data_IF_097814498485
#
_entry.id   IF_097814498485
#
_cell.length_a   1.000
_cell.length_b   1.000
_cell.length_c   1.000
_cell.angle_alpha   90.00
_cell.angle_beta   90.00
_cell.angle_gamma   90.00
#
_symmetry.space_group_name_H-M   'P 1'
#
loop_
_entity.id
_entity.type
_entity.pdbx_description
1 polymer ?
#
# COMPACT_ATOMS: atom_id res chain seq x y z
N UNK A 1 -4.29 11.10 -6.25
CA UNK A 1 -5.49 10.72 -5.28
C UNK A 1 -5.54 11.87 -4.56
N UNK A 2 -6.67 11.98 -4.16
CA UNK A 2 -7.49 13.43 -3.24
C UNK A 2 -7.41 12.22 -1.84
N UNK A 3 -7.19 12.69 -0.29
CA UNK A 3 -7.36 12.17 0.60
C UNK A 3 -8.75 11.49 0.87
N UNK A 4 -10.07 11.86 0.18
CA UNK A 4 -11.27 11.66 0.22
C UNK A 4 -11.37 10.64 -0.93
N UNK A 5 -10.90 10.47 -1.93
CA UNK A 5 -10.84 9.05 -2.42
C UNK A 5 -10.12 8.20 -1.81
N UNK A 6 -8.96 8.50 -1.08
CA UNK A 6 -8.04 7.30 -0.34
C UNK A 6 -9.01 6.84 0.59
N UNK A 7 -10.09 7.66 1.48
CA UNK A 7 -11.38 7.10 2.58
C UNK A 7 -11.97 5.99 1.76
N UNK A 8 -12.63 6.62 1.05
CA UNK A 8 -13.80 6.00 -0.12
C UNK A 8 -12.91 4.59 -0.65
N UNK A 9 -11.71 4.53 -0.87
CA UNK A 9 -11.03 3.19 -1.27
C UNK A 9 -10.77 2.56 -0.30
N UNK A 10 -10.22 2.81 1.02
CA UNK A 10 -9.88 2.37 2.17
C UNK A 10 -11.17 1.35 2.46
N UNK A 11 -12.44 2.25 2.75
CA UNK A 11 -14.31 1.83 3.09
C UNK A 11 -14.55 0.21 1.86
N UNK A 12 -14.22 0.91 0.82
CA UNK A 12 -14.20 -0.49 -0.33
C UNK A 12 -13.26 -1.57 -0.17
N UNK A 13 -12.22 -1.45 0.18
CA UNK A 13 -11.06 -2.44 0.68
C UNK A 13 -11.77 -3.24 2.00
N UNK A 14 -11.68 -2.89 3.05
CA UNK A 14 -12.66 -3.14 4.12
C UNK A 14 -14.03 -3.62 3.96
N UNK A 15 -14.58 -3.50 3.58
CA UNK A 15 -16.11 -3.70 3.03
C UNK A 15 -15.68 -5.40 1.94
N UNK A 16 -14.80 -5.20 0.92
CA UNK A 16 -14.69 -6.47 0.16
C UNK A 16 -13.83 -7.41 0.77
N UNK A 17 -12.78 -7.19 1.60
CA UNK A 17 -12.33 -8.14 2.41
C UNK A 17 -13.11 -9.25 3.38
N UNK A 18 -14.13 -8.14 4.10
CA UNK A 18 -15.23 -8.49 5.04
C UNK A 18 -16.15 -9.73 3.87
N UNK A 19 -16.73 -9.45 2.65
CA UNK A 19 -17.07 -10.00 1.56
C UNK A 19 -16.23 -11.44 1.40
N UNK A 20 -14.81 -11.45 1.74
CA UNK A 20 -14.16 -12.65 0.98
C UNK A 20 -13.92 -12.09 -0.47
N UNK A 21 -13.87 -11.57 -1.30
CA UNK A 21 -13.59 -10.63 -2.45
C UNK A 21 -12.11 -10.60 -2.34
N UNK A 22 -11.51 -9.53 -1.20
CA UNK A 22 -10.17 -9.60 -1.63
C UNK A 22 -9.58 -10.53 -0.62
N UNK A 23 -8.39 -10.98 -0.93
CA UNK A 23 -7.61 -11.71 0.36
C UNK A 23 -6.65 -10.55 1.12
N UNK A 24 -6.08 -10.92 2.25
CA UNK A 24 -5.13 -10.54 3.20
C UNK A 24 -3.88 -9.56 2.21
N UNK A 25 -3.55 -10.52 1.39
CA UNK A 25 -2.19 -9.99 1.04
C UNK A 25 -2.78 -8.97 -0.16
N UNK A 26 -3.80 -8.68 -0.73
CA UNK A 26 -4.19 -7.82 -1.79
C UNK A 26 -4.17 -6.03 -0.35
N UNK A 27 -5.12 -7.23 0.06
CA UNK A 27 -5.45 -5.74 1.44
C UNK A 27 -4.31 -5.46 1.98
N UNK A 28 -3.09 -5.51 2.72
CA UNK A 28 -2.33 -4.99 3.07
C UNK A 28 -1.40 -4.16 2.29
N UNK A 29 -0.95 -4.32 0.97
CA UNK A 29 -0.34 -4.13 -0.05
C UNK A 29 -1.57 -2.81 -0.58
N UNK A 30 -2.63 -2.40 -0.78
CA UNK A 30 -3.63 -1.94 -0.87
C UNK A 30 -3.15 -0.61 0.22
N UNK A 31 -2.85 -1.08 1.88
CA UNK A 31 -2.94 -0.27 2.79
C UNK A 31 -2.05 0.82 2.55
N UNK A 32 -0.59 -0.24 2.36
CA UNK A 32 0.70 0.72 2.00
C UNK A 32 0.52 1.82 1.45
N UNK A 33 -0.37 1.37 -0.50
CA UNK A 33 -0.55 2.65 -1.19
C UNK A 33 -0.88 3.54 -0.22
N UNK A 34 -2.48 3.47 0.48
CA UNK A 34 -3.43 4.79 1.06
C UNK A 34 -2.52 5.61 1.82
N UNK A 35 -1.93 4.71 2.71
CA UNK A 35 -0.82 5.16 3.78
C UNK A 35 -0.17 6.81 3.40
N UNK A 36 0.21 6.52 1.92
CA UNK A 36 0.76 7.59 0.99
C UNK A 36 0.14 8.96 0.97
N UNK A 37 -1.40 8.70 1.30
CA UNK A 37 -2.02 9.73 1.10
C UNK A 37 -3.10 10.15 2.33
N UNK A 38 -3.12 9.41 3.18
CA UNK A 38 -3.93 9.54 4.69
C UNK A 38 -3.21 8.75 5.29
N UNK A 39 -3.40 8.85 6.95
CA UNK A 39 -3.14 8.96 8.31
C UNK A 39 -2.48 8.00 8.51
N UNK A 40 -2.12 7.41 8.83
CA UNK A 40 -1.26 5.55 9.26
C UNK A 40 -2.60 5.40 10.37
N UNK A 41 -3.14 6.27 11.42
CA UNK A 41 -3.84 6.09 12.79
C UNK A 41 -5.23 5.70 12.02
N UNK A 42 -5.59 6.70 11.02
CA UNK A 42 -7.12 6.58 10.25
C UNK A 42 -6.79 4.79 9.62
N UNK A 43 -6.04 4.30 8.60
CA UNK A 43 -5.66 3.57 8.52
C UNK A 43 -6.29 2.31 9.70
N UNK A 44 -5.54 2.20 10.21
CA UNK A 44 -5.40 1.26 11.67
C UNK A 44 -6.71 0.92 12.42
N UNK A 45 -7.70 2.39 12.51
CA UNK A 45 -8.73 2.13 12.90
C UNK A 45 -10.04 1.75 12.32
N UNK A 46 -9.89 2.07 10.89
CA UNK A 46 -10.54 1.16 9.64
C UNK A 46 -10.31 -0.11 9.46
N UNK A 47 -9.33 -0.99 9.34
CA UNK A 47 -9.20 -2.33 9.34
C UNK A 47 -9.05 -3.08 10.32
N UNK A 48 -9.65 -4.79 9.78
CA UNK A 48 -9.92 -5.71 10.71
C UNK A 48 -9.14 -5.96 11.53
N UNK A 49 -9.29 -6.40 12.78
CA UNK A 49 -7.79 -7.43 14.18
C UNK A 49 -6.59 -7.95 13.34
N UNK A 50 -7.54 -9.29 12.56
CA UNK A 50 -6.71 -10.15 11.67
C UNK A 50 -5.23 -9.13 10.82
N UNK A 51 -5.95 -8.28 10.21
CA UNK A 51 -4.78 -7.52 9.17
C UNK A 51 -4.35 -7.05 9.85
N UNK A 52 -4.68 -6.09 11.07
CA UNK A 52 -4.22 -4.92 12.07
C UNK A 52 -2.85 -5.93 12.40
N UNK A 53 -2.67 -7.40 13.23
CA UNK A 53 -1.86 -8.15 13.54
C UNK A 53 -0.71 -8.52 12.36
N UNK A 54 -1.59 -8.82 11.11
CA UNK A 54 -0.37 -9.33 10.68
C UNK A 54 0.67 -7.83 9.67
N UNK A 55 -0.28 -6.66 9.59
CA UNK A 55 0.72 -5.60 9.58
C UNK A 55 1.98 -5.41 10.58
N UNK A 56 1.57 -5.66 11.65
CA UNK A 56 2.22 -5.46 13.28
C UNK A 56 3.39 -6.24 13.19
N UNK A 57 3.00 -7.56 12.79
CA UNK A 57 4.43 -8.89 12.19
C UNK A 57 5.04 -7.97 11.51
N UNK A 58 4.59 -7.98 10.18
CA UNK A 58 5.39 -7.33 9.16
C UNK A 58 6.18 -6.40 8.97
N UNK A 59 5.64 -5.07 10.39
CA UNK A 59 6.61 -3.86 10.46
C UNK A 59 7.49 -4.89 11.28
N UNK A 60 7.29 -5.69 12.33
CA UNK A 60 8.91 -5.92 13.07
C UNK A 60 10.44 -6.28 12.10
N UNK A 61 9.51 -6.72 10.56
CA UNK A 61 10.63 -6.59 9.80
C UNK A 61 11.90 -5.34 9.82
N UNK A 62 12.75 -5.27 9.04
CA UNK A 62 13.75 -4.18 8.42
C UNK A 62 12.86 -3.30 7.70
N UNK A 63 12.80 -2.52 7.38
CA UNK A 63 12.18 -1.26 6.63
C UNK A 63 12.57 -2.34 4.82
N UNK A 64 11.48 -2.54 4.34
CA UNK A 64 11.82 -2.71 2.81
C UNK A 64 12.55 -1.24 1.80
N UNK A 65 13.36 -2.00 1.59
CA UNK A 65 13.94 -0.86 0.52
C UNK A 65 13.13 -0.46 -0.72
N UNK A 66 13.13 0.72 -1.25
CA UNK A 66 12.85 1.47 -1.98
C UNK A 66 12.37 0.80 -3.11
N UNK A 67 12.97 -0.73 -3.58
CA UNK A 67 13.02 -1.33 -4.79
C UNK A 67 12.06 -2.48 -4.08
N UNK A 68 11.88 -2.44 -3.02
CA UNK A 68 11.05 -3.59 -2.42
C UNK A 68 9.84 -2.66 -2.04
N UNK A 69 9.37 -1.58 -2.00
CA UNK A 69 7.94 -0.83 -2.19
C UNK A 69 7.42 -1.01 -3.41
N UNK A 70 8.35 -0.98 -4.33
CA UNK A 70 8.48 -0.95 -5.91
C UNK A 70 7.45 -2.36 -6.22
N UNK A 71 7.61 -3.42 -5.93
CA UNK A 71 6.83 -4.37 -5.69
C UNK A 71 5.47 -4.07 -5.41
N UNK A 72 4.93 -3.17 -4.23
CA UNK A 72 3.94 -3.28 -3.93
C UNK A 72 3.41 -1.85 -4.72
N UNK A 73 4.16 -1.03 -5.68
CA UNK A 73 3.59 -0.49 -6.82
C UNK A 73 3.43 -0.75 -8.03
N UNK A 74 4.33 -1.81 -8.47
CA UNK A 74 4.11 -2.37 -9.32
C UNK A 74 3.09 -3.26 -10.01
N UNK A 75 2.69 -3.73 -9.08
CA UNK A 75 1.41 -4.97 -8.88
C UNK A 75 0.61 -4.99 -10.08
N UNK A 76 0.54 -3.82 -10.87
CA UNK A 76 -0.85 -3.90 -12.21
C UNK A 76 -0.65 -3.54 -13.32
N UNK A 77 0.77 -3.57 -13.99
CA UNK A 77 0.67 -3.68 -15.32
C UNK A 77 -0.43 -4.76 -15.89
N UNK A 78 -1.29 -3.46 -16.44
CA UNK A 78 -2.91 -5.19 -16.83
C UNK A 78 -2.82 -3.95 -18.02
N UNK A 79 -1.54 -3.87 -19.22
CA UNK A 79 -1.53 -3.28 -20.58
C UNK A 79 -1.06 -4.83 -21.08
N UNK A 80 -1.78 -5.35 -22.65
CA UNK A 80 -1.23 -6.39 -22.93
C UNK A 80 -0.41 -5.81 -23.97
N UNK A 81 0.76 -6.15 -24.13
CA UNK A 81 1.77 -6.19 -24.46
C UNK A 81 3.35 -6.17 -23.88
N UNK A 82 4.27 -6.27 -24.08
CA UNK A 82 5.59 -5.98 -23.03
C UNK A 82 6.19 -4.81 -22.88
N UNK A 83 6.02 -3.86 -21.67
CA UNK A 83 6.09 -2.78 -21.37
C UNK A 83 7.68 -2.43 -22.20
N UNK A 84 8.18 -1.44 -22.78
CA UNK A 84 9.78 -1.05 -22.89
C UNK A 84 10.19 -0.72 -21.63
N UNK A 85 11.44 -1.08 -21.69
CA UNK A 85 12.61 -0.32 -20.35
C UNK A 85 12.06 0.94 -20.46
N UNK A 86 12.13 1.88 -21.55
CA UNK A 86 12.59 3.33 -20.99
C UNK A 86 10.53 3.45 -20.51
N UNK A 87 9.43 2.75 -21.06
CA UNK A 87 8.08 3.07 -20.58
C UNK A 87 8.45 2.46 -18.85
N UNK A 88 8.81 1.64 -18.93
CA UNK A 88 8.96 0.82 -17.42
C UNK A 88 10.22 2.29 -16.34
N UNK A 89 10.91 2.50 -17.19
CA UNK A 89 11.82 3.92 -16.23
C UNK A 89 10.98 4.96 -16.34
N UNK A 90 10.26 5.36 -16.93
CA UNK A 90 9.50 6.48 -16.92
C UNK A 90 8.08 6.55 -16.08
N UNK A 91 7.66 5.56 -15.96
CA UNK A 91 6.36 4.72 -15.06
C UNK A 91 7.05 5.08 -13.34
N UNK A 92 8.51 4.39 -13.54
CA UNK A 92 9.12 4.31 -12.53
C UNK A 92 9.75 5.71 -11.70
N UNK A 93 10.02 6.70 -12.20
CA UNK A 93 10.20 8.12 -12.13
C UNK A 93 8.86 9.04 -12.04
N UNK A 94 7.95 8.65 -12.43
CA UNK A 94 6.90 9.58 -12.23
C UNK A 94 5.80 8.85 -11.08
N UNK A 95 6.43 7.59 -10.86
CA UNK A 95 5.71 6.60 -9.60
C UNK A 95 6.95 7.45 -8.07
N UNK A 96 7.91 7.56 -8.66
CA UNK A 96 9.17 8.11 -7.67
C UNK A 96 8.81 9.77 -7.05
N UNK A 97 8.42 10.56 -8.76
CA UNK A 97 8.11 11.95 -8.15
C UNK A 97 6.75 12.16 -7.61
N UNK A 98 5.74 11.39 -7.66
CA UNK A 98 4.53 11.44 -6.97
C UNK A 98 4.77 10.60 -5.71
N UNK A 99 5.70 9.87 -5.24
CA UNK A 99 6.01 8.89 -4.50
C UNK A 99 5.80 9.75 -2.95
N UNK A 100 5.08 9.73 -1.52
CA UNK A 100 5.02 10.71 -0.48
C UNK A 100 5.34 9.73 0.76
N UNK A 101 6.05 8.29 0.25
CA UNK A 101 6.47 7.57 1.97
C UNK A 101 7.20 6.56 1.65
N UNK A 102 8.42 7.03 2.09
CA UNK A 102 9.36 5.98 2.34
C UNK A 102 8.31 4.78 3.72
N UNK A 103 8.01 3.89 3.74
CA UNK A 103 6.75 2.97 3.89
C UNK A 103 6.00 3.77 5.41
N UNK A 104 5.04 4.74 4.97
CA UNK A 104 4.66 5.11 6.05
C UNK A 104 4.27 4.68 7.29
N UNK A 105 3.09 3.70 6.74
CA UNK A 105 2.60 2.64 7.54
C UNK A 105 3.27 2.23 8.86
N UNK A 106 4.61 1.57 8.03
CA UNK A 106 5.71 0.39 8.34
C UNK A 106 6.44 1.65 9.52
N UNK A 107 7.12 2.80 9.00
CA UNK A 107 7.39 3.72 9.48
C UNK A 107 6.92 3.57 11.24
N UNK A 108 5.31 3.94 10.64
CA UNK A 108 4.36 4.16 11.98
C UNK A 108 4.30 2.99 12.88
N UNK A 109 4.27 1.93 12.22
CA UNK A 109 4.08 0.60 13.29
C UNK A 109 5.49 0.29 14.19
N UNK A 110 6.61 0.59 13.59
CA UNK A 110 8.16 0.75 14.21
C UNK A 110 8.42 1.82 15.70
N UNK A 111 7.48 2.86 15.05
CA UNK A 111 7.86 4.06 16.27
C UNK A 111 7.07 3.93 17.90
N UNK A 112 5.95 2.88 17.49
CA UNK A 112 5.25 2.70 18.65
C UNK A 112 5.06 1.34 19.05
N UNK A 113 5.87 0.14 18.28
CA UNK A 113 6.16 -1.06 18.72
C UNK A 113 7.66 -0.83 20.08
#
# INVERSE_FOLDING_TARGET
MTPEDARKLLQGLVEGYHKGIYDESFVIHRLYYLAAVIEAEEILAAVPEGVRLVLQKDAALPLPKFEEDNWFMAGVSVRRGEPTEEEIKASLEADKARYRGHCRLHEYLNRRG
#
